data_IF_000083430387
#
_entry.id   IF_000083430387
#
_cell.length_a   1.000
_cell.length_b   1.000
_cell.length_c   1.000
_cell.angle_alpha   90.00
_cell.angle_beta   90.00
_cell.angle_gamma   90.00
#
_symmetry.space_group_name_H-M   'P 1'
#
loop_
_entity.id
_entity.type
_entity.pdbx_description
1 polymer ?
#
# COMPACT_ATOMS: atom_id res chain seq x y z
N UNK A 1 14.98 -24.99 -2.48
CA UNK A 1 14.10 -23.91 -3.08
C UNK A 1 13.12 -24.51 -3.27
N UNK A 2 11.72 -23.99 -2.68
CA UNK A 2 10.28 -24.08 -2.64
C UNK A 2 9.46 -23.75 -4.17
N UNK A 3 9.34 -24.92 -4.73
CA UNK A 3 8.50 -24.84 -5.99
C UNK A 3 7.27 -23.84 -5.88
N UNK A 4 7.78 -22.46 -6.32
CA UNK A 4 6.39 -21.94 -6.95
C UNK A 4 5.52 -22.29 -7.90
N UNK A 5 4.73 -23.34 -7.76
CA UNK A 5 3.68 -23.93 -8.46
C UNK A 5 2.46 -23.10 -8.57
N UNK A 6 1.72 -23.12 -10.03
CA UNK A 6 0.74 -22.41 -10.46
C UNK A 6 -0.52 -23.28 -9.77
N UNK A 7 -1.37 -22.28 -8.80
CA UNK A 7 -2.57 -22.66 -8.21
C UNK A 7 -3.18 -23.25 -9.19
N UNK A 8 -3.61 -24.99 -9.22
CA UNK A 8 -4.85 -25.38 -9.78
C UNK A 8 -4.33 -26.88 -10.67
N UNK A 9 -3.39 -26.96 -10.85
CA UNK A 9 -2.72 -28.80 -10.87
C UNK A 9 -2.77 -29.43 -9.96
N UNK A 10 -3.19 -30.39 -9.56
CA UNK A 10 -3.55 -30.99 -8.36
C UNK A 10 -2.28 -32.32 -8.89
N UNK A 11 -1.41 -32.36 -8.88
CA UNK A 11 -0.49 -33.27 -8.90
C UNK A 11 -0.95 -35.22 -8.82
N UNK A 12 -2.29 -34.72 -7.87
CA UNK A 12 -2.61 -36.86 -7.76
C UNK A 12 -4.06 -37.21 -8.17
N UNK A 13 -4.45 -36.21 -8.91
CA UNK A 13 -5.58 -36.14 -10.07
C UNK A 13 -6.69 -37.84 -9.28
N UNK A 14 -6.99 -37.46 -8.33
CA UNK A 14 -7.58 -38.51 -7.37
C UNK A 14 -7.25 -40.05 -6.64
N UNK A 15 -5.78 -40.27 -6.72
CA UNK A 15 -4.53 -40.74 -6.16
C UNK A 15 -4.83 -40.42 -4.61
N UNK A 16 -4.59 -41.20 -3.47
CA UNK A 16 -4.30 -40.67 -2.04
C UNK A 16 -3.05 -40.17 -1.83
N UNK A 17 -2.70 -39.01 -1.57
CA UNK A 17 -1.24 -38.54 -1.12
C UNK A 17 -0.74 -39.54 -0.15
N UNK A 18 0.62 -40.12 -0.32
CA UNK A 18 1.40 -40.73 -0.16
C UNK A 18 1.69 -39.94 1.43
N UNK A 19 2.05 -41.21 2.19
CA UNK A 19 2.26 -40.14 3.89
C UNK A 19 3.55 -39.69 4.03
N UNK A 20 4.82 -40.54 3.63
CA UNK A 20 6.20 -39.61 3.18
C UNK A 20 5.71 -38.17 2.49
N UNK A 21 5.45 -38.10 1.43
CA UNK A 21 5.02 -36.81 0.94
C UNK A 21 4.89 -35.72 1.96
N UNK A 22 3.48 -36.48 2.60
CA UNK A 22 2.83 -35.23 3.54
C UNK A 22 3.86 -35.16 4.50
N UNK A 23 4.77 -36.10 5.24
CA UNK A 23 5.49 -35.64 6.23
C UNK A 23 6.73 -34.38 6.04
N UNK A 24 7.54 -35.21 4.54
CA UNK A 24 8.53 -34.22 4.31
C UNK A 24 7.73 -33.02 4.03
N UNK A 25 6.72 -32.47 3.88
CA UNK A 25 5.97 -31.20 3.26
C UNK A 25 5.63 -30.19 4.29
N UNK A 26 5.57 -31.17 5.84
CA UNK A 26 5.22 -30.33 6.80
C UNK A 26 6.98 -30.29 7.45
N UNK A 27 7.66 -30.83 7.02
CA UNK A 27 8.99 -30.71 7.62
C UNK A 27 9.73 -29.44 7.29
N UNK A 28 9.63 -29.53 5.63
CA UNK A 28 9.82 -28.58 4.86
C UNK A 28 9.19 -26.89 5.15
N UNK A 29 7.99 -26.80 5.78
CA UNK A 29 7.43 -25.61 5.58
C UNK A 29 6.82 -24.97 6.77
N UNK A 30 6.53 -23.38 6.98
CA UNK A 30 6.31 -23.09 8.20
C UNK A 30 4.76 -23.16 8.67
N UNK A 31 4.05 -23.73 7.48
CA UNK A 31 2.89 -24.10 8.58
C UNK A 31 1.61 -24.84 7.64
N UNK A 32 0.80 -25.67 7.71
CA UNK A 32 0.05 -26.67 7.40
C UNK A 32 -0.15 -26.07 6.28
N UNK A 33 -0.92 -24.69 5.69
CA UNK A 33 -1.41 -24.08 5.22
C UNK A 33 -0.21 -23.96 3.57
N UNK A 34 1.11 -23.42 3.91
CA UNK A 34 1.98 -23.82 3.45
C UNK A 34 2.51 -25.22 2.91
N UNK A 35 2.49 -26.12 3.82
CA UNK A 35 2.57 -27.94 3.14
C UNK A 35 2.02 -28.15 2.48
N UNK A 36 0.34 -27.78 2.25
CA UNK A 36 -1.16 -28.25 1.18
C UNK A 36 -0.46 -27.26 0.16
N UNK A 37 0.32 -25.90 -0.02
CA UNK A 37 0.99 -25.72 -1.32
C UNK A 37 1.90 -26.12 -1.80
N UNK A 38 3.35 -26.59 -1.29
CA UNK A 38 3.79 -26.94 -0.78
C UNK A 38 3.77 -28.23 -2.25
N UNK A 39 2.57 -29.10 -1.91
CA UNK A 39 2.49 -30.35 -2.66
C UNK A 39 1.51 -29.92 -3.31
N UNK A 40 1.02 -28.52 -4.13
CA UNK A 40 -0.21 -28.30 -5.20
C UNK A 40 -1.58 -28.95 -4.86
N UNK A 41 -1.78 -28.64 -3.63
CA UNK A 41 -3.00 -29.71 -3.04
C UNK A 41 -4.04 -28.23 -2.64
N UNK A 42 -5.16 -29.12 -2.35
CA UNK A 42 -6.32 -28.22 -2.03
C UNK A 42 -6.20 -28.21 -0.51
N UNK A 43 -6.13 -27.27 0.69
CA UNK A 43 -6.04 -27.26 2.14
C UNK A 43 -6.93 -28.45 2.75
N UNK A 44 -8.08 -28.69 2.17
CA UNK A 44 -9.10 -29.42 2.25
C UNK A 44 -8.52 -31.02 2.38
N UNK A 45 -7.93 -31.36 1.40
CA UNK A 45 -7.50 -32.68 0.87
C UNK A 45 -6.44 -33.06 1.37
N UNK A 46 -5.17 -31.89 1.94
CA UNK A 46 -4.25 -32.33 2.58
C UNK A 46 -4.78 -32.66 3.71
N UNK A 47 -5.80 -31.65 4.39
CA UNK A 47 -5.88 -32.20 5.69
C UNK A 47 -6.68 -33.46 6.43
N UNK A 48 -7.51 -34.36 5.15
CA UNK A 48 -8.18 -35.16 5.19
C UNK A 48 -7.08 -36.51 5.18
N UNK A 49 -6.04 -36.45 4.52
CA UNK A 49 -5.07 -37.11 4.24
C UNK A 49 -3.91 -37.25 5.66
N UNK A 50 -3.60 -35.73 6.07
CA UNK A 50 -2.74 -35.69 7.37
C UNK A 50 -3.65 -36.14 8.78
N UNK A 51 -5.21 -36.04 8.80
CA UNK A 51 -5.72 -36.79 9.80
C UNK A 51 -5.86 -37.84 9.51
N UNK A 52 -5.83 -38.66 8.06
CA UNK A 52 -6.03 -40.28 8.03
C UNK A 52 -4.55 -41.19 8.60
N UNK A 53 -3.28 -40.06 8.49
CA UNK A 53 -2.11 -40.68 8.36
C UNK A 53 -1.90 -40.24 10.03
N UNK A 54 -2.56 -39.83 11.10
CA UNK A 54 -1.85 -38.87 12.40
C UNK A 54 -0.45 -38.40 12.16
N UNK A 55 -1.05 -37.45 10.87
CA UNK A 55 0.11 -36.34 11.07
C UNK A 55 -0.33 -34.82 11.19
N UNK A 56 -1.11 -34.64 11.59
CA UNK A 56 -1.78 -33.89 11.43
C UNK A 56 -1.85 -32.70 12.72
N UNK A 57 -0.88 -31.77 13.01
CA UNK A 57 -0.36 -30.95 14.47
C UNK A 57 0.05 -29.42 13.82
N UNK A 58 -1.36 -28.80 13.75
CA UNK A 58 -1.35 -27.81 13.63
C UNK A 58 -0.84 -27.20 14.59
N UNK A 59 -0.22 -25.54 14.34
CA UNK A 59 0.50 -24.51 15.75
C UNK A 59 -0.86 -24.01 16.15
N UNK A 60 -0.48 -23.52 17.84
CA UNK A 60 -1.72 -23.15 18.35
C UNK A 60 -1.55 -21.97 18.34
N UNK A 61 -0.60 -20.89 18.10
CA UNK A 61 -0.66 -19.58 17.48
C UNK A 61 -0.33 -19.55 15.95
N UNK A 62 -0.22 -18.49 15.06
CA UNK A 62 0.01 -17.79 14.20
C UNK A 62 1.53 -17.11 14.01
N UNK A 63 2.20 -17.09 15.49
CA UNK A 63 3.50 -17.03 15.68
C UNK A 63 4.62 -17.53 15.07
N UNK A 64 5.34 -16.81 14.10
CA UNK A 64 6.84 -17.19 13.16
C UNK A 64 5.94 -17.72 11.89
N UNK A 65 4.75 -17.56 11.36
CA UNK A 65 4.79 -17.71 9.98
C UNK A 65 4.97 -16.18 8.83
N UNK A 66 5.85 -16.50 8.06
CA UNK A 66 6.21 -15.07 7.47
C UNK A 66 4.41 -15.04 6.39
N UNK A 67 4.26 -13.88 6.51
CA UNK A 67 3.17 -13.07 5.37
C UNK A 67 3.38 -12.26 4.68
N UNK A 68 3.96 -12.73 2.98
CA UNK A 68 4.15 -11.62 2.38
C UNK A 68 3.45 -11.08 2.31
N UNK A 69 3.26 -9.16 2.71
CA UNK A 69 1.89 -8.70 2.96
C UNK A 69 2.11 -8.34 1.04
N UNK A 70 0.54 -8.89 0.62
CA UNK A 70 0.44 -8.87 -0.94
C UNK A 70 0.53 -7.34 -0.95
N UNK A 71 1.56 -6.87 -1.41
CA UNK A 71 1.78 -5.17 -2.86
C UNK A 71 0.78 -5.67 -3.99
N UNK A 72 -0.38 -5.08 -3.86
CA UNK A 72 -0.96 -5.61 -4.89
C UNK A 72 -0.40 -4.55 -5.71
N UNK A 73 -0.40 -4.81 -7.05
CA UNK A 73 0.00 -4.00 -8.25
C UNK A 73 -1.03 -3.04 -8.22
N UNK A 74 -2.41 -3.03 -8.39
CA UNK A 74 -3.57 -2.37 -8.27
C UNK A 74 -3.60 -1.34 -7.06
N UNK A 75 -2.48 -0.85 -6.39
CA UNK A 75 -2.00 -0.04 -5.59
C UNK A 75 -3.29 1.07 -5.22
N UNK A 76 -4.45 0.18 -4.57
CA UNK A 76 -5.32 1.14 -3.41
C UNK A 76 -4.01 1.51 -2.43
N UNK A 77 -4.06 2.43 -1.94
CA UNK A 77 -2.91 3.58 -1.22
C UNK A 77 -4.14 3.95 -0.07
N UNK A 78 -3.71 3.83 1.20
CA UNK A 78 -4.25 4.43 2.22
C UNK A 78 -5.00 5.61 2.08
N UNK A 79 -4.99 6.40 1.22
CA UNK A 79 -5.38 7.49 0.75
C UNK A 79 -6.65 7.32 -0.24
N UNK A 80 -6.91 6.11 -0.57
CA UNK A 80 -8.10 5.66 -0.86
C UNK A 80 -9.21 5.48 -0.26
N UNK A 81 -8.74 5.27 0.60
CA UNK A 81 -9.51 4.33 2.35
C UNK A 81 -10.00 6.10 2.76
N UNK A 82 -9.25 6.89 2.64
CA UNK A 82 -9.26 8.38 3.01
C UNK A 82 -10.46 8.82 1.94
N UNK A 83 -10.41 8.64 0.88
CA UNK A 83 -11.42 9.39 0.08
C UNK A 83 -12.89 9.16 -0.18
N UNK A 84 -12.82 7.56 0.32
CA UNK A 84 -14.14 6.70 0.63
C UNK A 84 -14.77 7.41 2.01
N UNK A 85 -14.20 7.44 2.74
CA UNK A 85 -14.25 7.54 4.39
C UNK A 85 -15.11 9.09 4.28
N UNK A 86 -14.40 9.91 3.44
CA UNK A 86 -14.52 11.54 3.53
C UNK A 86 -16.03 11.69 2.27
N UNK A 87 -16.23 10.39 0.86
CA UNK A 87 -17.57 10.91 0.54
C UNK A 87 -18.94 10.18 1.33
N UNK A 88 -18.48 8.87 2.34
CA UNK A 88 -19.75 8.51 3.14
C UNK A 88 -20.35 9.82 3.73
N UNK A 89 -19.21 10.74 4.66
CA UNK A 89 -19.09 11.80 5.42
C UNK A 89 -19.63 12.93 4.88
N UNK A 90 -19.61 13.38 3.43
CA UNK A 90 -20.41 14.34 3.10
C UNK A 90 -21.48 13.90 2.58
N UNK A 91 -22.15 12.64 2.15
CA UNK A 91 -23.56 11.93 1.65
C UNK A 91 -24.60 11.79 3.01
N UNK A 92 -24.20 11.26 3.82
CA UNK A 92 -24.77 11.25 5.18
C UNK A 92 -24.79 12.99 5.97
N UNK A 93 -24.48 13.61 5.41
CA UNK A 93 -24.42 15.38 5.86
C UNK A 93 -23.59 15.39 7.16
N UNK A 94 -23.22 14.49 7.66
CA UNK A 94 -22.37 14.75 9.16
C UNK A 94 -21.40 16.03 9.41
N UNK A 95 -20.72 16.30 8.02
CA UNK A 95 -19.98 17.16 7.87
C UNK A 95 -20.03 17.96 6.82
N UNK A 96 -20.38 19.64 6.74
CA UNK A 96 -20.31 19.95 5.32
C UNK A 96 -19.33 20.11 4.43
N UNK A 97 -19.68 20.28 3.21
CA UNK A 97 -18.28 20.23 2.04
C UNK A 97 -17.57 21.31 1.81
N UNK A 98 -17.22 21.82 2.72
CA UNK A 98 -16.28 23.35 2.59
C UNK A 98 -14.95 22.55 4.15
N UNK A 99 -13.94 23.42 3.82
CA UNK A 99 -12.69 23.57 4.73
C UNK A 99 -13.14 24.82 5.79
N UNK A 100 -12.92 23.61 7.09
CA UNK A 100 -12.98 24.43 8.76
C UNK A 100 -12.15 25.11 9.28
N UNK A 101 -11.55 25.70 8.49
CA UNK A 101 -10.34 26.93 8.38
C UNK A 101 -10.36 27.92 7.53
N UNK A 102 -10.54 27.81 5.88
CA UNK A 102 -10.65 28.90 5.08
C UNK A 102 -12.30 28.90 4.72
N UNK A 103 -13.58 27.89 5.01
CA UNK A 103 -14.18 27.84 4.11
C UNK A 103 -14.41 27.59 2.68
N UNK A 104 -12.72 27.10 2.06
CA UNK A 104 -13.09 26.89 0.72
C UNK A 104 -14.23 25.53 0.22
N UNK A 105 -14.85 25.82 -0.56
CA UNK A 105 -16.02 24.58 -1.18
C UNK A 105 -15.40 24.79 -2.18
N UNK A 106 -14.22 24.93 -2.83
CA UNK A 106 -14.23 24.74 -4.63
C UNK A 106 -14.21 23.19 -4.47
N UNK A 107 -15.59 23.16 -6.05
CA UNK A 107 -15.34 21.48 -6.24
C UNK A 107 -14.86 21.17 -7.55
N UNK A 108 -14.70 19.62 -8.01
CA UNK A 108 -13.96 19.37 -9.42
C UNK A 108 -15.40 19.32 -10.01
N UNK A 109 -15.40 19.98 -11.41
CA UNK A 109 -16.67 19.94 -12.17
C UNK A 109 -17.56 19.03 -13.03
N UNK A 110 -16.21 17.40 -13.27
CA UNK A 110 -16.90 16.36 -13.53
C UNK A 110 -17.29 15.44 -12.50
N UNK A 111 -16.77 15.52 -11.06
CA UNK A 111 -17.15 14.25 -10.06
C UNK A 111 -18.02 15.46 -8.67
N UNK A 112 -18.03 16.14 -8.89
CA UNK A 112 -18.62 16.95 -7.59
C UNK A 112 -17.51 17.01 -6.50
N UNK A 113 -16.36 16.36 -6.25
CA UNK A 113 -15.70 16.11 -5.48
C UNK A 113 -14.95 17.47 -4.86
N UNK A 114 -15.04 17.64 -3.96
CA UNK A 114 -13.73 18.68 -2.94
C UNK A 114 -12.69 18.04 -3.08
N UNK A 115 -11.41 19.01 -2.92
CA UNK A 115 -10.12 18.49 -2.23
C UNK A 115 -10.13 18.72 -0.95
N UNK A 116 -10.90 18.04 -0.39
CA UNK A 116 -10.99 18.25 1.41
C UNK A 116 -9.84 16.73 1.83
N UNK A 117 -9.01 17.52 3.00
CA UNK A 117 -8.79 15.76 4.05
C UNK A 117 -9.59 15.74 4.82
N UNK A 118 -9.75 14.45 5.51
CA UNK A 118 -10.55 14.32 7.07
C UNK A 118 -9.30 14.25 7.87
N UNK A 119 -9.40 15.52 9.27
CA UNK A 119 -8.60 15.53 10.03
C UNK A 119 -9.45 14.79 11.45
N UNK A 120 -8.58 14.47 11.74
CA UNK A 120 -8.81 14.02 13.71
C UNK A 120 -8.34 14.81 14.63
N UNK A 121 -8.95 15.82 15.25
CA UNK A 121 -8.71 16.59 16.60
C UNK A 121 -7.71 15.61 17.05
N UNK A 122 -8.06 14.45 17.48
CA UNK A 122 -7.00 13.71 18.86
C UNK A 122 -6.27 13.15 17.86
N UNK A 123 -5.84 12.62 16.71
CA UNK A 123 -4.93 12.17 16.25
C UNK A 123 -5.38 10.76 15.43
N UNK A 124 -5.99 10.85 16.53
CA UNK A 124 -6.46 8.99 16.52
C UNK A 124 -7.26 9.08 15.07
N UNK A 125 -6.92 8.01 14.55
CA UNK A 125 -7.71 7.11 13.08
C UNK A 125 -8.85 6.32 13.33
N UNK A 126 -8.79 5.75 14.63
CA UNK A 126 -9.91 4.64 15.12
C UNK A 126 -10.83 5.23 15.84
N UNK A 127 -10.83 6.84 16.32
CA UNK A 127 -11.84 7.80 16.94
C UNK A 127 -12.62 8.04 15.78
N UNK A 128 -13.86 7.71 15.04
CA UNK A 128 -15.01 8.29 13.82
C UNK A 128 -16.00 9.10 14.44
N UNK A 129 -15.99 9.39 15.85
CA UNK A 129 -17.03 10.50 16.17
C UNK A 129 -17.24 11.58 15.60
N UNK A 130 -18.46 12.21 14.80
CA UNK A 130 -17.86 13.81 14.72
C UNK A 130 -17.72 14.59 15.19
N UNK A 131 -17.94 14.69 16.59
CA UNK A 131 -16.91 15.95 17.27
C UNK A 131 -15.18 15.84 17.30
N UNK A 132 -14.69 14.77 16.95
CA UNK A 132 -13.77 15.03 16.43
C UNK A 132 -12.84 14.69 15.00
N UNK A 133 -14.03 14.79 14.31
CA UNK A 133 -13.46 14.98 12.55
C UNK A 133 -13.14 16.96 12.60
N UNK A 134 -13.28 16.93 11.50
CA UNK A 134 -12.88 18.39 10.70
C UNK A 134 -12.59 18.19 9.60
N UNK A 135 -12.72 18.62 8.27
CA UNK A 135 -12.31 19.01 6.77
C UNK A 135 -11.18 20.16 6.73
N UNK A 136 -10.22 19.96 6.47
CA UNK A 136 -9.05 20.60 5.94
C UNK A 136 -8.86 20.71 4.52
N UNK A 137 -9.01 21.97 3.76
CA UNK A 137 -8.03 21.77 2.62
C UNK A 137 -6.78 21.28 2.49
N UNK A 138 -6.13 20.79 0.91
CA UNK A 138 -4.68 20.77 0.68
C UNK A 138 -3.61 21.43 1.65
N UNK A 139 -4.59 22.80 1.30
CA UNK A 139 -3.49 24.31 1.59
C UNK A 139 -3.62 24.26 3.29
N UNK A 140 -4.68 24.15 3.71
CA UNK A 140 -4.38 24.14 5.36
C UNK A 140 -3.90 23.09 5.94
N UNK A 141 -4.35 22.02 5.47
CA UNK A 141 -3.58 20.52 6.40
C UNK A 141 -2.32 20.64 5.90
N UNK A 142 -1.94 21.28 5.04
CA UNK A 142 0.21 21.60 4.61
C UNK A 142 0.38 22.78 5.81
N UNK A 143 -0.35 23.32 5.92
CA UNK A 143 0.51 25.07 7.08
C UNK A 143 0.10 24.54 8.03
N UNK A 144 -1.60 23.89 8.71
CA UNK A 144 -1.40 23.59 10.29
C UNK A 144 -1.03 22.08 10.97
N UNK A 145 -0.39 21.31 9.58
CA UNK A 145 0.11 19.99 9.76
C UNK A 145 1.77 20.17 10.19
N UNK A 146 2.38 20.46 11.13
CA UNK A 146 3.75 19.87 10.88
C UNK A 146 4.49 18.59 10.01
N UNK A 147 5.21 19.11 9.29
CA UNK A 147 5.80 17.96 8.20
C UNK A 147 7.08 17.66 9.27
N UNK A 148 6.75 16.18 10.32
CA UNK A 148 8.01 15.51 10.77
C UNK A 148 9.34 15.25 9.92
N UNK A 149 8.89 14.89 8.55
CA UNK A 149 10.25 14.32 7.82
C UNK A 149 10.84 15.76 6.72
N UNK A 150 10.92 17.00 6.71
CA UNK A 150 11.44 18.03 6.17
C UNK A 150 12.95 17.54 5.97
N UNK A 151 12.93 17.05 4.13
CA UNK A 151 14.55 17.16 3.56
C UNK A 151 14.83 18.17 3.66
N UNK A 152 15.95 18.86 4.04
CA UNK A 152 16.45 20.05 4.12
C UNK A 152 17.45 19.78 2.69
N UNK A 153 17.51 20.40 1.93
CA UNK A 153 18.49 20.94 1.28
C UNK A 153 19.05 22.13 1.73
N UNK A 154 20.75 22.16 1.56
CA UNK A 154 21.65 22.77 2.27
C UNK A 154 22.31 23.93 1.61
N UNK A 155 21.90 23.63 0.24
CA UNK A 155 22.27 24.59 -1.05
C UNK A 155 21.01 25.88 -0.99
N UNK A 156 19.81 25.82 -0.71
CA UNK A 156 18.66 26.81 -1.26
C UNK A 156 18.40 27.50 -0.13
N UNK A 157 18.85 27.04 0.74
CA UNK A 157 18.94 27.89 2.33
C UNK A 157 17.31 27.69 2.74
N UNK A 158 16.78 28.55 3.50
CA UNK A 158 15.08 28.32 4.51
C UNK A 158 14.78 29.45 4.51
N UNK A 159 14.95 30.81 4.52
CA UNK A 159 13.72 31.65 4.24
C UNK A 159 13.39 32.03 2.35
N UNK A 160 12.53 32.37 2.23
CA UNK A 160 11.67 32.59 0.88
C UNK A 160 12.82 33.47 -0.11
N UNK A 161 12.92 33.96 0.82
CA UNK A 161 14.35 35.62 0.13
C UNK A 161 15.72 34.71 -0.35
N UNK A 162 16.22 33.94 0.18
CA UNK A 162 17.36 32.82 0.39
C UNK A 162 17.15 32.07 -1.01
N UNK A 163 16.02 31.55 -1.45
CA UNK A 163 15.32 31.02 -2.81
C UNK A 163 15.08 31.62 -3.77
N UNK A 164 14.75 33.19 -3.63
CA UNK A 164 14.65 34.12 -4.78
C UNK A 164 16.00 34.29 -5.22
N UNK A 165 17.00 34.69 -4.70
CA UNK A 165 18.08 34.79 -5.14
C UNK A 165 18.66 33.78 -6.23
N UNK A 166 18.25 32.72 -6.57
CA UNK A 166 18.66 31.26 -7.25
C UNK A 166 17.98 31.78 -8.70
N UNK A 167 19.25 31.65 -9.60
CA UNK A 167 18.93 32.10 -11.01
C UNK A 167 18.36 31.10 -11.23
N UNK A 168 17.90 30.82 -12.80
CA UNK A 168 17.57 29.72 -13.69
C UNK A 168 19.11 28.50 -13.64
N UNK A 169 19.90 29.81 -14.05
CA UNK A 169 21.57 29.30 -14.41
C UNK A 169 22.01 28.38 -13.71
N UNK A 170 21.30 28.25 -12.14
CA UNK A 170 22.15 27.41 -10.71
C UNK A 170 20.95 25.95 -11.04
N UNK A 171 20.05 26.16 -11.77
CA UNK A 171 18.98 24.91 -11.44
C UNK A 171 19.49 23.67 -12.27
N UNK A 172 20.90 23.26 -12.20
CA UNK A 172 21.65 22.35 -13.11
C UNK A 172 20.54 20.83 -13.45
N UNK A 173 19.36 20.51 -12.78
CA UNK A 173 18.38 19.87 -13.42
C UNK A 173 18.30 19.34 -14.81
N UNK A 174 17.77 20.30 -15.46
CA UNK A 174 17.84 21.22 -17.21
C UNK A 174 18.63 20.83 -18.33
N UNK A 175 19.69 20.93 -17.93
CA UNK A 175 20.88 20.72 -18.39
C UNK A 175 21.39 19.61 -18.39
N UNK A 176 21.26 18.48 -16.94
CA UNK A 176 21.28 16.98 -17.32
C UNK A 176 20.64 16.12 -17.42
N UNK A 177 18.99 16.75 -17.51
CA UNK A 177 18.05 15.93 -18.26
C UNK A 177 18.46 16.17 -19.49
N UNK A 178 19.13 16.95 -20.50
CA UNK A 178 19.00 16.85 -22.19
C UNK A 178 20.48 16.30 -22.00
N UNK A 179 21.39 16.18 -21.34
CA UNK A 179 22.70 15.50 -21.81
C UNK A 179 22.14 13.97 -21.61
N UNK A 180 21.27 13.40 -20.47
CA UNK A 180 21.43 12.41 -20.52
C UNK A 180 20.29 11.52 -21.50
N UNK A 181 19.02 12.90 -21.61
CA UNK A 181 18.08 13.01 -23.04
C UNK A 181 18.36 12.28 -24.58
N UNK A 182 19.97 13.07 -24.67
CA UNK A 182 21.03 13.30 -25.68
C UNK A 182 21.52 11.96 -26.14
N UNK A 183 22.51 11.62 -24.81
CA UNK A 183 22.95 9.98 -24.92
C UNK A 183 22.14 8.80 -24.77
N UNK A 184 20.64 9.10 -24.25
CA UNK A 184 19.71 7.95 -24.53
C UNK A 184 19.44 7.78 -26.14
N UNK A 185 18.85 8.92 -27.05
CA UNK A 185 18.77 8.76 -27.64
C UNK A 185 20.28 8.45 -29.12
N UNK A 186 21.37 8.91 -28.58
CA UNK A 186 22.37 8.57 -29.14
C UNK A 186 22.76 6.50 -29.00
N UNK A 187 22.17 6.01 -27.62
CA UNK A 187 21.85 4.48 -27.55
C UNK A 187 20.87 3.87 -28.12
N UNK A 188 19.74 4.59 -28.31
CA UNK A 188 18.55 3.85 -28.80
C UNK A 188 18.45 4.09 -30.47
N UNK A 189 19.53 5.43 -31.33
CA UNK A 189 19.20 5.89 -32.59
C UNK A 189 20.37 4.78 -33.78
N UNK A 190 20.15 3.82 -33.71
CA UNK A 190 20.60 3.05 -35.48
C UNK A 190 20.12 1.79 -35.40
N UNK A 191 18.97 1.39 -35.52
CA UNK A 191 18.49 0.16 -36.43
C UNK A 191 17.57 0.90 -37.26
#
# INVERSE_FOLDING_TARGET
MAQTGRQGINPYLGRPIPKERIVRAIEESESMHKAAQSLHTSYNTFKKYAKKYDVWKPLPSSAGVSRARKVTWSGLKPLDVELTFQKELIREFVLPQRCSCCGESRQRKTDMLSPLIVHFINGDIHDKKPSNLRFFCYNCYFLEHPNKHKTINKEIGRTFEEQQDITEDDITGDELAKELGESLSDLFGKN
#
